data_IF_310020836131
#
_entry.id   IF_310020836131
#
_cell.length_a   1.000
_cell.length_b   1.000
_cell.length_c   1.000
_cell.angle_alpha   90.00
_cell.angle_beta   90.00
_cell.angle_gamma   90.00
#
_symmetry.space_group_name_H-M   'P 1'
#
loop_
_entity.id
_entity.type
_entity.pdbx_description
1 polymer ?
#
# COMPACT_ATOMS: atom_id res chain seq x y z
N UNK A 1 -22.56 -7.01 5.08
CA UNK A 1 -22.41 -5.82 4.05
C UNK A 1 -21.24 -6.61 3.26
N UNK A 2 -21.85 -7.18 1.89
CA UNK A 2 -21.07 -8.25 1.23
C UNK A 2 -19.61 -6.64 0.56
N UNK A 3 -18.60 -6.85 0.24
CA UNK A 3 -17.72 -6.51 -0.53
C UNK A 3 -18.18 -5.35 -1.67
N UNK A 4 -18.48 -6.52 -2.58
CA UNK A 4 -19.65 -5.88 -3.80
C UNK A 4 -20.58 -4.88 -3.89
N UNK A 5 -21.04 -4.74 -2.27
CA UNK A 5 -21.83 -3.94 -2.11
C UNK A 5 -22.03 -2.47 -1.53
N UNK A 6 -20.34 -2.66 -0.91
CA UNK A 6 -19.59 -1.35 -0.61
C UNK A 6 -18.82 -0.94 -1.22
N UNK A 7 -17.90 -1.64 -2.32
CA UNK A 7 -16.99 -0.65 -2.89
C UNK A 7 -15.52 -0.81 -2.45
N UNK A 8 -14.57 -0.40 -3.39
CA UNK A 8 -13.57 -0.45 -3.11
C UNK A 8 -13.25 0.84 -1.93
N UNK A 9 -13.48 1.97 -2.10
CA UNK A 9 -13.35 3.10 -1.39
C UNK A 9 -14.13 2.79 0.24
N UNK A 10 -15.29 2.51 0.39
CA UNK A 10 -16.29 1.95 1.01
C UNK A 10 -15.22 0.81 1.84
N UNK A 11 -14.59 -0.21 1.22
CA UNK A 11 -13.93 -0.88 2.23
C UNK A 11 -12.87 -0.34 3.07
N UNK A 12 -12.02 0.21 2.44
CA UNK A 12 -10.75 1.25 2.80
C UNK A 12 -11.66 2.09 3.75
N UNK A 13 -12.25 2.29 3.49
CA UNK A 13 -12.86 3.52 4.99
C UNK A 13 -13.39 3.06 6.13
N UNK A 14 -14.16 1.33 5.99
CA UNK A 14 -14.47 0.39 6.81
C UNK A 14 -12.42 0.15 7.65
N UNK A 15 -11.62 -0.18 6.50
CA UNK A 15 -10.91 -0.82 7.07
C UNK A 15 -10.10 0.72 8.15
N UNK A 16 -9.78 1.66 7.65
CA UNK A 16 -9.28 2.66 8.60
C UNK A 16 -9.88 3.11 9.63
N UNK A 17 -11.60 2.83 9.57
CA UNK A 17 -12.15 3.04 10.93
C UNK A 17 -11.78 1.55 11.93
N UNK A 18 -11.14 0.54 11.18
CA UNK A 18 -11.08 -0.56 12.31
C UNK A 18 -9.57 -0.31 12.81
N UNK A 19 -8.85 -0.04 12.28
CA UNK A 19 -7.78 0.11 12.00
C UNK A 19 -7.13 1.22 13.03
N UNK A 20 -7.37 2.21 13.39
CA UNK A 20 -7.87 3.92 14.00
C UNK A 20 -8.35 3.21 15.61
N UNK A 21 -9.31 2.26 15.37
CA UNK A 21 -9.95 1.92 16.46
C UNK A 21 -9.26 0.80 17.19
N UNK A 22 -8.21 0.31 16.52
CA UNK A 22 -7.24 -0.82 17.33
C UNK A 22 -6.08 0.34 17.75
N UNK A 23 -5.76 1.14 17.55
CA UNK A 23 -4.38 2.08 17.47
C UNK A 23 -4.29 2.05 19.30
N UNK A 24 -3.25 1.49 19.83
CA UNK A 24 -3.28 1.48 21.66
C UNK A 24 -2.06 2.51 21.50
N UNK A 25 -2.40 3.68 22.12
CA UNK A 25 -1.01 4.71 21.78
C UNK A 25 0.00 4.68 22.68
N UNK A 26 -0.12 4.04 23.59
CA UNK A 26 1.30 3.28 24.45
C UNK A 26 2.28 2.28 24.10
N UNK A 27 1.64 2.09 22.78
CA UNK A 27 2.66 0.71 21.85
C UNK A 27 3.18 2.30 21.24
N UNK A 28 4.54 1.89 20.86
CA UNK A 28 5.61 2.76 20.23
C UNK A 28 5.49 2.64 18.97
N UNK A 29 5.00 1.28 18.49
CA UNK A 29 5.05 1.35 17.03
C UNK A 29 4.06 2.23 16.13
N UNK A 30 3.26 2.94 17.04
CA UNK A 30 1.68 3.56 16.72
C UNK A 30 2.26 5.15 16.87
N UNK A 31 3.45 5.69 17.56
CA UNK A 31 3.91 6.44 18.32
C UNK A 31 4.63 7.55 16.84
N UNK A 32 5.22 6.20 15.92
CA UNK A 32 6.22 6.48 15.17
C UNK A 32 5.10 6.92 13.66
N UNK A 33 3.97 6.55 14.03
CA UNK A 33 3.58 6.88 12.26
C UNK A 33 3.21 7.86 11.90
N UNK A 34 3.49 8.60 11.17
CA UNK A 34 3.79 9.57 10.35
C UNK A 34 2.25 9.69 9.10
N UNK A 35 2.30 8.91 8.68
CA UNK A 35 0.91 8.75 7.81
C UNK A 35 0.14 7.08 7.85
N UNK A 36 -0.94 7.08 7.84
CA UNK A 36 -1.72 5.77 7.66
C UNK A 36 -2.18 5.57 6.42
N UNK A 37 -3.52 5.17 6.76
CA UNK A 37 -4.24 4.52 5.77
C UNK A 37 -4.90 5.93 4.56
N UNK A 38 -4.66 6.36 3.76
CA UNK A 38 -5.13 7.23 2.70
C UNK A 38 -4.43 8.13 1.82
N UNK A 39 -3.10 7.22 1.84
CA UNK A 39 -2.08 7.83 0.79
C UNK A 39 -1.82 7.18 0.05
N UNK A 40 -0.74 7.27 -0.82
CA UNK A 40 0.10 6.41 -1.78
C UNK A 40 0.75 5.24 -1.30
N UNK A 41 1.67 5.83 0.10
CA UNK A 41 2.28 4.65 0.56
C UNK A 41 2.16 5.12 2.22
N UNK A 42 2.23 4.00 3.76
CA UNK A 42 2.05 4.58 4.72
C UNK A 42 3.86 5.14 5.11
N UNK A 43 3.60 6.10 6.02
CA UNK A 43 4.99 6.42 6.36
C UNK A 43 5.19 6.24 8.01
N UNK A 44 6.38 6.05 8.21
CA UNK A 44 6.84 6.32 10.18
C UNK A 44 8.17 6.64 10.25
N UNK A 45 8.57 7.46 11.20
CA UNK A 45 10.02 7.52 11.45
C UNK A 45 10.72 6.17 12.08
N UNK A 46 11.43 5.83 10.94
CA UNK A 46 12.51 4.55 11.72
C UNK A 46 13.86 5.14 12.27
N UNK A 47 14.84 4.48 12.41
CA UNK A 47 16.02 4.92 13.28
C UNK A 47 16.50 5.81 12.80
N UNK A 48 16.86 6.33 11.59
CA UNK A 48 17.79 7.49 10.75
C UNK A 48 17.06 8.25 9.68
N UNK A 49 15.71 7.43 9.22
CA UNK A 49 15.16 7.64 8.49
C UNK A 49 13.68 7.74 8.37
N UNK A 50 12.50 8.73 7.71
CA UNK A 50 11.42 8.05 7.02
C UNK A 50 11.36 6.67 6.27
N UNK A 51 10.61 5.57 6.95
CA UNK A 51 10.49 4.70 6.55
C UNK A 51 9.30 4.76 5.64
N UNK A 52 8.95 3.99 4.41
CA UNK A 52 7.83 4.03 3.30
C UNK A 52 7.83 2.61 3.08
N UNK A 53 6.24 2.22 3.08
CA UNK A 53 5.52 0.86 2.59
C UNK A 53 4.16 1.32 1.96
N UNK A 54 4.61 0.62 0.70
CA UNK A 54 3.56 0.03 -0.24
C UNK A 54 3.22 -1.53 -0.53
N UNK A 55 2.20 -1.69 -0.76
CA UNK A 55 2.16 -2.80 -1.82
C UNK A 55 1.14 -2.83 -2.70
N UNK A 56 1.09 -3.52 -4.30
CA UNK A 56 0.19 -3.84 -5.55
C UNK A 56 0.11 -5.23 -5.27
N UNK A 57 -1.01 -5.65 -6.25
CA UNK A 57 -1.03 -6.95 -6.44
C UNK A 57 -1.18 -6.88 -8.31
N UNK A 58 -0.77 -7.64 -8.94
CA UNK A 58 -1.19 -7.97 -10.27
C UNK A 58 -1.40 -9.43 -10.43
N UNK A 59 -3.05 -9.20 -10.95
CA UNK A 59 -3.75 -10.58 -10.75
C UNK A 59 -4.16 -10.68 -12.76
N UNK A 60 -3.99 -12.11 -12.74
CA UNK A 60 -4.40 -12.64 -14.38
C UNK A 60 -5.38 -12.28 -14.49
N UNK A 61 -5.50 -11.82 -16.19
CA UNK A 61 -6.95 -11.23 -16.48
C UNK A 61 -7.28 -10.00 -15.82
N UNK A 62 -7.25 -9.44 -14.96
CA UNK A 62 -7.94 -8.03 -14.46
C UNK A 62 -6.17 -6.90 -14.85
N UNK A 63 -5.28 -7.69 -14.83
CA UNK A 63 -3.98 -6.85 -14.71
C UNK A 63 -2.83 -6.81 -16.16
N UNK A 64 -2.73 -8.20 -16.01
CA UNK A 64 -2.24 -8.84 -17.47
C UNK A 64 -2.91 -10.06 -17.54
N UNK A 65 -2.21 -10.39 -19.00
CA UNK A 65 -2.36 -11.73 -19.44
C UNK A 65 -1.23 -12.58 -19.74
N UNK A 66 -0.37 -13.70 -19.61
CA UNK A 66 0.27 -14.45 -20.27
C UNK A 66 0.92 -14.76 -21.56
N UNK A 67 -0.64 -14.41 -22.41
CA UNK A 67 -0.85 -14.78 -24.12
C UNK A 67 0.09 -13.12 -24.43
N UNK A 68 -0.29 -12.21 -23.53
CA UNK A 68 1.18 -11.50 -24.35
C UNK A 68 2.14 -9.90 -23.23
N UNK A 69 2.02 -10.95 -22.29
CA UNK A 69 2.92 -10.59 -21.27
C UNK A 69 3.77 -11.45 -20.87
N UNK A 70 5.55 -11.69 -21.07
CA UNK A 70 5.85 -12.20 -20.73
C UNK A 70 6.79 -12.32 -19.48
N UNK A 71 6.90 -13.41 -18.36
CA UNK A 71 7.36 -13.14 -16.43
C UNK A 71 7.90 -12.30 -16.64
N UNK A 72 8.75 -12.09 -17.36
CA UNK A 72 10.16 -10.93 -17.33
C UNK A 72 9.14 -9.57 -17.15
N UNK A 73 8.50 -9.17 -18.15
CA UNK A 73 7.55 -7.89 -18.42
C UNK A 73 6.79 -8.19 -17.14
N UNK A 74 6.00 -9.07 -16.74
CA UNK A 74 5.71 -9.00 -15.44
C UNK A 74 5.92 -8.80 -14.02
N UNK A 75 6.99 -9.30 -13.92
CA UNK A 75 8.55 -8.91 -13.23
C UNK A 75 8.85 -7.31 -13.11
N UNK A 76 9.31 -6.87 -14.35
CA UNK A 76 9.15 -5.53 -14.37
C UNK A 76 7.76 -4.69 -14.14
N UNK A 77 7.00 -4.84 -14.30
CA UNK A 77 5.69 -4.22 -13.78
C UNK A 77 5.26 -3.83 -12.66
N UNK A 78 5.79 -5.35 -11.94
CA UNK A 78 5.21 -5.46 -10.27
C UNK A 78 6.17 -4.55 -9.93
N UNK A 79 7.71 -4.52 -10.17
CA UNK A 79 8.59 -3.71 -9.59
C UNK A 79 8.00 -2.23 -10.05
N UNK A 80 7.94 -1.82 -10.77
CA UNK A 80 7.52 -0.48 -11.09
C UNK A 80 6.21 0.38 -10.77
N UNK A 81 5.22 -0.94 -10.03
CA UNK A 81 4.34 -0.05 -9.70
C UNK A 81 4.14 0.25 -8.09
N UNK A 82 4.99 -0.51 -7.29
CA UNK A 82 5.32 -0.22 -6.03
C UNK A 82 6.46 1.22 -6.51
N UNK A 83 7.27 0.78 -6.85
CA UNK A 83 8.29 2.17 -7.31
C UNK A 83 7.55 3.61 -7.53
N UNK A 84 6.83 3.61 -7.63
CA UNK A 84 5.91 4.36 -8.43
C UNK A 84 5.25 4.85 -6.99
N UNK A 85 4.26 4.34 -6.26
CA UNK A 85 4.28 5.09 -5.29
C UNK A 85 5.34 5.65 -4.03
N UNK A 86 5.95 5.09 -4.38
CA UNK A 86 7.51 5.67 -3.14
C UNK A 86 8.08 6.42 -4.07
N UNK A 87 7.81 6.77 -5.10
CA UNK A 87 8.12 7.94 -5.63
C UNK A 87 7.96 8.95 -5.76
N UNK A 88 6.04 8.86 -5.66
CA UNK A 88 4.96 9.90 -5.44
C UNK A 88 5.22 10.83 -3.88
N UNK A 89 5.69 9.68 -3.42
CA UNK A 89 5.89 10.04 -1.92
C UNK A 89 7.00 10.81 -1.49
N UNK A 90 7.71 11.01 -2.16
CA UNK A 90 9.49 11.64 -2.46
C UNK A 90 10.29 10.52 -1.66
N UNK A 91 9.91 9.22 -2.09
CA UNK A 91 11.03 8.36 -1.37
C UNK A 91 12.04 7.99 -2.56
N UNK A 92 13.08 7.81 -1.79
CA UNK A 92 14.15 6.48 -2.86
C UNK A 92 13.87 5.42 -2.51
N UNK A 93 13.18 3.92 -3.62
CA UNK A 93 13.33 2.90 -3.27
C UNK A 93 14.85 2.05 -2.59
N UNK A 94 14.86 1.41 -1.92
CA UNK A 94 16.39 0.29 -1.44
C UNK A 94 16.16 -0.57 -1.63
#
# INVERSE_FOLDING_TARGET
MKVSESGEFGLIDLLAKMSHGARDKRVSAWQQLILGIGDDAAAWYGDDSIQLATVDCLIQDVHFTLEITSWEELGWRALAVNLSDIAAMGGFAK
#
